data_IF_173582599777
#
_entry.id   IF_173582599777
#
_cell.length_a   1.000
_cell.length_b   1.000
_cell.length_c   1.000
_cell.angle_alpha   90.00
_cell.angle_beta   90.00
_cell.angle_gamma   90.00
#
_symmetry.space_group_name_H-M   'P 1'
#
loop_
_entity.id
_entity.type
_entity.pdbx_description
1 polymer ?
#
# COMPACT_ATOMS: atom_id res chain seq x y z
N UNK A 1 52.63 -47.41 44.89
CA UNK A 1 52.32 -46.67 43.43
C UNK A 1 50.76 -46.23 43.29
N UNK A 2 50.00 -45.45 43.22
CA UNK A 2 48.90 -44.87 43.45
C UNK A 2 48.17 -44.51 42.20
N UNK A 3 47.28 -45.69 41.53
CA UNK A 3 46.82 -44.81 40.30
C UNK A 3 45.69 -43.93 40.21
N UNK A 4 45.52 -42.54 40.09
CA UNK A 4 44.49 -42.12 40.22
C UNK A 4 43.83 -42.61 38.89
N UNK A 5 42.25 -42.56 39.12
CA UNK A 5 41.11 -43.25 37.49
C UNK A 5 41.15 -41.85 37.66
N UNK A 6 41.24 -40.99 36.25
CA UNK A 6 40.61 -39.93 35.71
C UNK A 6 38.91 -40.73 35.17
N UNK A 7 38.28 -40.23 36.38
CA UNK A 7 36.55 -40.22 35.44
C UNK A 7 36.19 -39.48 34.84
N UNK A 8 36.18 -39.74 33.83
CA UNK A 8 35.69 -38.74 32.65
C UNK A 8 34.40 -38.89 32.79
N UNK A 9 33.65 -38.29 33.41
CA UNK A 9 31.66 -37.86 33.48
C UNK A 9 31.75 -37.39 31.77
N UNK A 10 30.94 -38.28 31.24
CA UNK A 10 29.81 -37.89 29.80
C UNK A 10 29.39 -37.43 30.20
N UNK A 11 30.07 -35.69 29.89
CA UNK A 11 28.71 -34.87 29.63
C UNK A 11 27.76 -34.68 28.85
N UNK A 12 27.95 -36.00 27.94
CA UNK A 12 26.93 -35.90 26.58
C UNK A 12 25.51 -35.69 26.86
N UNK A 13 24.70 -35.74 28.08
CA UNK A 13 23.78 -35.78 28.56
C UNK A 13 22.91 -34.34 28.52
N UNK A 14 24.19 -33.44 28.13
CA UNK A 14 23.17 -31.96 28.42
C UNK A 14 23.20 -31.50 27.29
N UNK A 15 23.77 -31.63 26.31
CA UNK A 15 24.13 -30.82 24.92
C UNK A 15 22.82 -31.23 24.51
N UNK A 16 22.03 -32.24 23.84
CA UNK A 16 20.92 -32.23 23.15
C UNK A 16 19.87 -31.35 23.55
N UNK A 17 19.00 -30.87 24.90
CA UNK A 17 18.63 -29.39 24.95
C UNK A 17 18.49 -28.23 24.76
N UNK A 18 20.02 -28.10 24.42
CA UNK A 18 20.66 -26.97 24.42
C UNK A 18 20.36 -26.89 22.52
N UNK A 19 20.72 -27.28 21.96
CA UNK A 19 21.11 -28.07 20.13
C UNK A 19 19.70 -27.29 19.94
N UNK A 20 18.16 -28.22 20.41
CA UNK A 20 16.88 -28.22 20.02
C UNK A 20 16.78 -26.59 20.74
N UNK A 21 16.78 -25.71 21.62
CA UNK A 21 16.63 -24.34 22.10
C UNK A 21 17.25 -23.18 20.57
N UNK A 22 18.52 -24.06 20.47
CA UNK A 22 19.77 -23.13 19.96
C UNK A 22 18.87 -23.30 18.33
N UNK A 23 18.24 -23.98 17.57
CA UNK A 23 17.33 -24.38 16.17
C UNK A 23 16.24 -23.44 16.34
N UNK A 24 15.08 -23.25 17.40
CA UNK A 24 14.14 -22.85 17.65
C UNK A 24 14.45 -21.70 17.42
N UNK A 25 15.53 -20.86 18.26
CA UNK A 25 15.54 -19.48 18.44
C UNK A 25 16.48 -18.97 17.59
N UNK A 26 16.94 -20.03 16.65
CA UNK A 26 17.54 -19.48 14.93
C UNK A 26 16.13 -19.61 14.04
N UNK A 27 15.51 -20.07 14.48
CA UNK A 27 14.28 -20.23 13.43
C UNK A 27 13.66 -19.39 13.94
N UNK A 28 13.05 -18.42 14.91
CA UNK A 28 12.40 -17.78 14.98
C UNK A 28 13.13 -16.12 14.82
N UNK A 29 14.79 -16.28 15.10
CA UNK A 29 14.81 -15.08 14.55
C UNK A 29 14.81 -14.91 12.74
N UNK A 30 15.35 -16.02 12.15
CA UNK A 30 15.11 -15.34 10.59
C UNK A 30 13.81 -15.53 10.74
N UNK A 31 12.57 -16.36 11.25
CA UNK A 31 11.38 -16.34 10.59
C UNK A 31 10.74 -15.48 10.29
N UNK A 32 10.63 -14.57 11.59
CA UNK A 32 10.02 -13.52 12.27
C UNK A 32 10.12 -12.08 11.33
N UNK A 33 11.45 -11.72 10.69
CA UNK A 33 11.63 -10.79 10.31
C UNK A 33 11.02 -10.83 8.81
N UNK A 34 11.40 -12.77 7.98
CA UNK A 34 11.12 -12.57 6.76
C UNK A 34 9.34 -12.94 6.81
N UNK A 35 8.59 -13.63 7.63
CA UNK A 35 7.30 -13.29 7.83
C UNK A 35 6.87 -11.18 7.70
N UNK A 36 7.56 -10.75 8.60
CA UNK A 36 7.33 -9.31 8.14
C UNK A 36 7.90 -8.46 7.36
N UNK A 37 8.59 -8.89 6.56
CA UNK A 37 9.01 -8.62 4.79
C UNK A 37 7.92 -8.65 4.18
N UNK A 38 7.07 -10.19 4.14
CA UNK A 38 6.30 -10.81 3.48
C UNK A 38 5.15 -9.81 3.33
N UNK A 39 4.45 -9.70 4.64
CA UNK A 39 3.09 -8.53 4.97
C UNK A 39 3.54 -7.47 4.51
N UNK A 40 4.68 -6.88 4.76
CA UNK A 40 4.64 -5.68 4.54
C UNK A 40 5.01 -5.37 2.88
N UNK A 41 5.87 -6.13 1.95
CA UNK A 41 5.76 -6.14 0.64
C UNK A 41 4.05 -6.22 0.42
N UNK A 42 3.31 -6.97 0.69
CA UNK A 42 2.07 -7.16 0.46
C UNK A 42 1.12 -5.88 0.82
N UNK A 43 1.05 -5.54 1.67
CA UNK A 43 0.65 -4.08 1.80
C UNK A 43 1.29 -3.14 1.26
N UNK A 44 1.98 -2.83 0.63
CA UNK A 44 2.53 -1.62 -0.23
C UNK A 44 2.39 -2.55 -1.86
N UNK A 45 2.61 -3.50 -2.05
CA UNK A 45 2.22 -3.94 -3.93
C UNK A 45 0.44 -3.66 -3.47
N UNK A 46 -0.15 -4.02 -2.57
CA UNK A 46 -2.14 -3.73 -2.67
C UNK A 46 -2.21 -2.38 -2.63
N UNK A 47 -1.80 -1.50 -1.66
CA UNK A 47 -2.01 -0.18 -1.82
C UNK A 47 -1.52 0.61 -3.17
N UNK A 48 -0.15 -0.12 -3.66
CA UNK A 48 0.15 0.73 -5.15
C UNK A 48 -0.86 0.39 -6.18
N UNK A 49 -1.54 -1.08 -6.39
CA UNK A 49 -2.77 -1.42 -7.01
C UNK A 49 -3.78 -0.75 -6.88
N UNK A 50 -4.54 -0.41 -5.28
CA UNK A 50 -5.42 0.20 -4.74
C UNK A 50 -5.48 1.81 -5.91
N UNK A 51 -3.91 2.83 -5.72
CA UNK A 51 -4.17 3.77 -6.12
C UNK A 51 -3.54 4.29 -7.48
N UNK A 52 -3.62 3.21 -8.40
CA UNK A 52 -3.38 3.36 -9.62
C UNK A 52 -4.78 2.62 -10.43
N UNK A 53 -5.80 2.01 -9.77
CA UNK A 53 -6.94 1.16 -10.06
C UNK A 53 -7.98 2.70 -9.96
N UNK A 54 -8.00 2.88 -8.52
CA UNK A 54 -8.59 4.29 -8.35
C UNK A 54 -8.39 5.87 -9.42
N UNK A 55 -7.23 5.87 -9.38
CA UNK A 55 -6.45 7.22 -10.62
C UNK A 55 -6.99 6.79 -11.52
N UNK A 56 -7.00 6.00 -12.65
CA UNK A 56 -7.59 5.23 -13.79
C UNK A 56 -9.11 5.26 -13.62
N UNK A 57 -9.57 4.94 -12.44
CA UNK A 57 -11.29 4.80 -13.16
C UNK A 57 -11.79 5.87 -12.82
N UNK A 58 -11.19 7.24 -11.73
CA UNK A 58 -11.73 8.45 -11.49
C UNK A 58 -11.70 9.31 -12.90
N UNK A 59 -10.52 9.27 -12.99
CA UNK A 59 -9.95 10.04 -15.01
C UNK A 59 -11.36 9.59 -15.71
N UNK A 60 -11.41 8.36 -15.90
CA UNK A 60 -12.50 8.11 -17.09
C UNK A 60 -14.07 8.43 -16.85
N UNK A 61 -14.37 7.78 -15.53
CA UNK A 61 -15.77 8.66 -15.08
C UNK A 61 -15.56 10.24 -15.47
N UNK A 62 -14.56 10.67 -14.98
CA UNK A 62 -14.71 12.34 -14.57
C UNK A 62 -14.84 13.23 -16.26
N UNK A 63 -14.08 12.43 -17.45
CA UNK A 63 -14.56 12.62 -18.66
C UNK A 63 -15.56 12.04 -19.22
N UNK A 64 -16.58 11.32 -18.71
CA UNK A 64 -17.83 11.15 -19.49
C UNK A 64 -18.75 11.51 -18.59
N UNK A 65 -18.45 12.25 -18.12
CA UNK A 65 -19.93 13.34 -16.98
C UNK A 65 -20.36 14.25 -17.91
N UNK A 66 -22.02 14.57 -17.32
CA UNK A 66 -22.20 15.82 -18.47
C UNK A 66 -21.74 17.00 -18.40
N UNK A 67 -21.10 17.59 -16.60
CA UNK A 67 -21.07 18.82 -16.40
C UNK A 67 -19.55 18.29 -15.66
N UNK A 68 -19.09 19.51 -14.48
CA UNK A 68 -18.03 19.50 -13.58
C UNK A 68 -18.35 18.95 -12.44
N UNK A 69 -19.75 19.50 -11.87
CA UNK A 69 -20.23 19.41 -10.91
C UNK A 69 -19.90 17.54 -10.40
N UNK A 70 -20.65 17.34 -11.56
CA UNK A 70 -21.43 15.58 -11.50
C UNK A 70 -19.83 14.98 -11.81
N UNK A 71 -18.89 15.44 -12.77
CA UNK A 71 -17.57 14.87 -13.31
C UNK A 71 -16.74 14.50 -11.24
N UNK A 72 -16.46 15.64 -10.52
CA UNK A 72 -16.02 15.65 -9.50
C UNK A 72 -16.80 15.00 -8.77
N UNK A 73 -17.84 15.15 -8.60
CA UNK A 73 -18.43 13.98 -7.27
C UNK A 73 -18.75 12.32 -7.87
N UNK A 74 -18.19 12.06 -9.03
CA UNK A 74 -18.24 10.94 -9.97
C UNK A 74 -16.69 10.41 -9.68
N UNK A 75 -15.78 11.46 -9.53
CA UNK A 75 -14.22 11.05 -9.76
C UNK A 75 -14.35 10.30 -7.88
N UNK A 76 -14.66 11.38 -7.01
CA UNK A 76 -14.43 11.07 -5.83
C UNK A 76 -15.03 9.60 -5.42
N UNK A 77 -16.35 9.02 -6.09
CA UNK A 77 -17.36 7.98 -5.93
C UNK A 77 -16.26 6.93 -6.07
N UNK A 78 -15.86 7.68 -7.24
CA UNK A 78 -14.83 6.42 -7.91
C UNK A 78 -13.45 5.53 -7.36
N UNK A 79 -12.47 7.04 -6.28
CA UNK A 79 -11.69 6.88 -5.90
C UNK A 79 -11.64 6.28 -4.49
N UNK A 80 -13.26 6.34 -3.68
CA UNK A 80 -13.56 6.00 -2.64
C UNK A 80 -14.35 4.38 -2.82
N UNK A 81 -14.58 3.86 -3.57
CA UNK A 81 -14.72 2.79 -4.05
C UNK A 81 -13.48 1.43 -4.30
N UNK A 82 -12.50 2.54 -5.09
CA UNK A 82 -11.62 1.69 -5.71
C UNK A 82 -10.55 1.30 -4.85
N UNK A 83 -10.24 2.21 -3.87
CA UNK A 83 -9.56 2.16 -2.15
C UNK A 83 -10.47 1.16 -0.91
N UNK A 84 -11.42 1.04 -1.37
CA UNK A 84 -12.62 0.29 -0.08
C UNK A 84 -12.26 -1.61 -0.60
N UNK A 85 -12.11 -1.51 -2.10
CA UNK A 85 -12.24 -3.40 -2.58
C UNK A 85 -10.41 -3.18 -1.74
N UNK A 86 -9.57 -2.50 -1.26
CA UNK A 86 -8.09 -3.16 -0.91
C UNK A 86 -8.49 -2.79 0.70
N UNK A 87 -9.53 -2.21 1.42
CA UNK A 87 -9.84 -2.10 2.71
C UNK A 87 -8.56 -0.37 3.13
N UNK A 88 -8.70 0.13 2.31
CA UNK A 88 -8.03 1.39 2.25
C UNK A 88 -8.95 2.73 2.66
N UNK A 89 -9.33 3.32 3.79
CA UNK A 89 -10.37 4.48 3.66
C UNK A 89 -10.25 5.31 2.86
N UNK A 90 -10.90 6.00 2.54
CA UNK A 90 -11.11 7.03 1.68
C UNK A 90 -10.58 8.69 2.26
N UNK A 91 -10.88 8.60 3.29
CA UNK A 91 -11.22 9.74 4.18
C UNK A 91 -9.33 10.24 4.00
N UNK A 92 -8.64 8.96 3.78
CA UNK A 92 -6.75 9.26 3.63
C UNK A 92 -6.53 9.47 2.59
N UNK A 93 -7.05 9.44 1.76
CA UNK A 93 -6.64 9.64 0.42
C UNK A 93 -7.13 11.44 -0.26
N UNK A 94 -5.73 11.90 -0.37
CA UNK A 94 -5.77 13.21 -0.92
C UNK A 94 -5.81 12.91 -3.01
N UNK A 95 -7.17 13.59 -3.66
CA UNK A 95 -7.61 13.98 -5.01
C UNK A 95 -7.41 15.27 -5.49
N UNK A 96 -6.23 14.98 -6.56
CA UNK A 96 -6.18 16.17 -7.11
C UNK A 96 -6.50 16.01 -8.40
N UNK A 97 -6.95 16.81 -9.16
CA UNK A 97 -7.64 16.93 -10.80
C UNK A 97 -6.81 17.96 -11.34
N UNK A 98 -6.17 18.00 -12.50
CA UNK A 98 -5.58 19.04 -13.15
C UNK A 98 -5.75 18.99 -14.61
N UNK A 99 -6.12 20.05 -14.95
CA UNK A 99 -6.84 19.94 -16.33
C UNK A 99 -6.10 21.07 -17.89
N UNK A 100 -5.52 20.08 -18.56
CA UNK A 100 -4.77 20.93 -19.68
C UNK A 100 -5.60 21.22 -21.09
N UNK A 101 -5.91 22.18 -21.94
CA UNK A 101 -4.96 23.63 -21.85
C UNK A 101 -6.09 24.25 -20.94
N UNK A 102 -7.08 23.79 -20.08
CA UNK A 102 -8.11 24.21 -19.05
C UNK A 102 -8.82 25.98 -18.86
N UNK A 103 -8.45 26.26 -20.22
CA UNK A 103 -9.23 27.74 -20.71
C UNK A 103 -10.29 27.99 -20.40
N UNK A 104 -11.21 26.91 -20.64
CA UNK A 104 -12.80 27.15 -21.12
C UNK A 104 -13.68 25.77 -20.17
N UNK A 105 -12.64 25.11 -19.16
CA UNK A 105 -12.99 24.40 -17.96
C UNK A 105 -12.49 22.88 -18.27
N UNK A 106 -12.50 21.90 -17.23
CA UNK A 106 -11.98 20.99 -17.66
C UNK A 106 -12.57 19.95 -18.75
N UNK A 107 -13.68 19.64 -18.70
CA UNK A 107 -14.91 19.20 -19.71
C UNK A 107 -15.11 20.00 -20.98
N UNK A 108 -13.82 20.39 -21.27
CA UNK A 108 -13.98 20.70 -23.50
C UNK A 108 -13.42 20.19 -23.75
N UNK A 109 -14.13 19.76 -25.47
CA UNK A 109 -13.69 18.88 -26.25
C UNK A 109 -11.72 18.64 -26.73
N UNK A 110 -11.38 17.41 -25.94
CA UNK A 110 -10.08 17.39 -26.56
C UNK A 110 -9.10 17.95 -25.27
N UNK A 111 -9.53 18.54 -24.24
CA UNK A 111 -8.66 18.94 -23.36
C UNK A 111 -8.23 17.35 -22.39
N UNK A 112 -7.27 17.37 -21.93
CA UNK A 112 -6.95 16.11 -21.34
C UNK A 112 -7.24 16.55 -19.71
N UNK A 113 -7.62 15.67 -19.26
CA UNK A 113 -7.85 15.44 -17.68
C UNK A 113 -6.35 14.80 -16.92
N UNK A 114 -6.09 15.01 -15.93
CA UNK A 114 -5.19 14.34 -15.23
C UNK A 114 -5.23 14.00 -13.66
N UNK A 115 -5.87 13.19 -13.08
CA UNK A 115 -6.62 12.69 -11.98
C UNK A 115 -4.95 12.24 -11.00
N UNK A 116 -4.71 12.76 -10.31
CA UNK A 116 -3.38 12.12 -8.99
C UNK A 116 -4.34 11.96 -7.60
N UNK A 117 -3.79 10.67 -6.77
CA UNK A 117 -4.59 9.65 -5.89
C UNK A 117 -3.28 9.23 -5.29
N UNK A 118 -3.23 10.03 -4.25
CA UNK A 118 -2.51 10.31 -3.03
C UNK A 118 -3.11 8.83 -1.73
N UNK A 119 -2.06 8.28 -1.04
CA UNK A 119 -2.41 7.73 0.23
C UNK A 119 -1.33 7.36 0.71
N UNK A 120 -1.63 7.27 2.02
CA UNK A 120 -0.53 6.33 3.03
C UNK A 120 -0.54 5.25 3.80
N UNK A 121 -0.28 4.48 3.46
CA UNK A 121 -0.37 2.89 3.56
C UNK A 121 0.45 2.77 5.14
N UNK A 122 -0.22 2.51 6.04
CA UNK A 122 0.69 1.85 7.38
C UNK A 122 1.43 0.49 7.14
N UNK A 123 2.50 0.52 7.52
CA UNK A 123 2.64 -0.55 7.49
C UNK A 123 2.65 -1.78 8.72
N UNK A 124 1.88 -3.37 8.54
CA UNK A 124 1.72 -4.15 9.02
C UNK A 124 2.10 -4.15 10.15
N UNK A 125 1.89 -4.67 11.71
CA UNK A 125 1.87 -4.88 12.85
C UNK A 125 3.33 -3.91 13.83
N UNK A 126 2.66 -2.71 13.36
CA UNK A 126 3.52 -1.74 13.69
C UNK A 126 2.54 -0.89 14.64
N UNK A 127 2.52 -1.55 16.22
CA UNK A 127 1.40 -0.98 17.01
C UNK A 127 1.48 0.64 17.03
N UNK A 128 0.52 0.92 17.73
CA UNK A 128 -0.45 2.72 17.76
C UNK A 128 0.21 3.41 19.25
N UNK A 129 1.36 3.10 19.49
CA UNK A 129 2.08 3.44 20.28
C UNK A 129 3.21 4.40 20.02
N UNK A 130 3.59 5.50 20.54
CA UNK A 130 4.67 6.52 20.74
C UNK A 130 4.31 6.95 19.23
N UNK A 131 3.27 7.71 18.18
CA UNK A 131 3.37 7.86 17.01
C UNK A 131 3.97 6.71 15.67
N UNK A 132 4.29 6.02 16.60
CA UNK A 132 5.32 5.17 15.58
C UNK A 132 4.66 4.81 14.10
N UNK A 133 2.97 4.74 14.42
CA UNK A 133 2.47 4.33 12.31
C UNK A 133 2.89 5.91 11.79
N UNK A 134 2.58 6.26 12.16
CA UNK A 134 3.07 7.73 11.18
C UNK A 134 4.47 7.72 10.53
N UNK A 135 5.68 7.42 11.53
CA UNK A 135 6.88 6.90 11.15
C UNK A 135 6.97 5.59 10.60
N UNK A 136 6.16 5.13 10.63
CA UNK A 136 6.30 3.60 10.00
C UNK A 136 5.04 3.52 8.82
N UNK A 137 4.47 4.43 7.87
CA UNK A 137 3.77 4.39 7.20
C UNK A 137 4.81 4.63 5.53
N UNK A 138 3.97 4.38 4.24
CA UNK A 138 5.24 4.54 2.82
C UNK A 138 3.71 5.25 2.32
N UNK A 139 4.21 6.42 1.67
CA UNK A 139 3.23 7.71 0.66
C UNK A 139 3.41 6.82 -0.47
N UNK A 140 2.06 6.57 -1.19
CA UNK A 140 1.84 6.04 -2.34
C UNK A 140 0.84 6.94 -3.14
N UNK A 141 1.54 7.05 -4.38
CA UNK A 141 0.69 8.18 -5.54
C UNK A 141 1.00 7.16 -6.63
N UNK A 142 -0.54 8.31 -7.63
CA UNK A 142 -0.68 7.49 -8.55
C UNK A 142 -1.29 8.23 -9.13
N UNK A 143 -0.87 8.31 -10.88
CA UNK A 143 -1.59 9.76 -12.30
C UNK A 143 -2.16 8.92 -12.86
N UNK A 144 -3.31 9.25 -13.64
CA UNK A 144 -3.74 8.86 -14.58
C UNK A 144 -4.23 9.93 -15.88
N UNK A 145 -4.32 9.95 -16.56
CA UNK A 145 -5.03 10.96 -18.10
C UNK A 145 -5.50 10.28 -18.62
N UNK A 146 -6.89 11.31 -18.67
CA UNK A 146 -7.76 10.58 -19.93
C UNK A 146 -7.99 11.49 -20.55
N UNK A 147 -8.00 12.27 -21.93
CA UNK A 147 -8.72 12.89 -22.98
C UNK A 147 -10.39 13.04 -23.26
N UNK A 148 -11.14 13.93 -22.75
CA UNK A 148 -12.36 14.24 -22.63
C UNK A 148 -12.21 14.27 -24.93
N UNK A 149 -13.64 13.41 -25.27
CA UNK A 149 -14.26 12.92 -26.53
C UNK A 149 -14.28 14.04 -27.48
N UNK A 150 -13.64 14.28 -28.21
CA UNK A 150 -14.14 15.07 -29.30
C UNK A 150 -15.78 15.62 -29.47
N UNK A 151 -16.49 14.12 -29.27
CA UNK A 151 -17.74 14.59 -29.44
C UNK A 151 -18.74 15.01 -27.94
N UNK A 152 -18.35 14.99 -26.95
CA UNK A 152 -18.41 16.25 -25.89
C UNK A 152 -19.29 17.32 -26.24
N UNK A 153 -20.64 17.07 -25.85
CA UNK A 153 -21.13 18.16 -25.57
C UNK A 153 -21.98 18.65 -27.24
N UNK A 154 -22.08 17.42 -28.05
CA UNK A 154 -22.73 17.40 -29.23
C UNK A 154 -24.00 16.82 -29.57
N UNK A 155 -24.25 16.70 -28.35
CA UNK A 155 -26.05 15.56 -28.17
C UNK A 155 -26.73 16.50 -28.13
#
# INVERSE_FOLDING_TARGET
>A
MRRWKLSTKNSAASESGSASLEFITAGMILLVPLVYLVLAMAAIQGGALAVEGAARQAARVYVQAPDEAEANARAVRAVEFGLADYGIEAASAEVRIDCEPGLNGCLTSQNTVTVTVRIVVPLPLVPDVLSLQSAASVPLEATATQTVSRFWGAG
#
